data_IF_272086873612
#
_entry.id   IF_272086873612
#
_cell.length_a   1.000
_cell.length_b   1.000
_cell.length_c   1.000
_cell.angle_alpha   90.00
_cell.angle_beta   90.00
_cell.angle_gamma   90.00
#
_symmetry.space_group_name_H-M   'P 1'
#
loop_
_entity.id
_entity.type
_entity.pdbx_description
1 polymer ?
#
# COMPACT_ATOMS: atom_id res chain seq x y z
N UNK A 1 -14.52 15.18 -23.21
CA UNK A 1 -14.32 15.14 -22.01
C UNK A 1 -12.77 16.24 -21.92
N UNK A 2 -12.65 17.31 -21.22
CA UNK A 2 -11.72 17.83 -21.52
C UNK A 2 -10.53 17.74 -20.12
N UNK A 3 -9.57 16.91 -20.64
CA UNK A 3 -8.04 16.41 -19.17
C UNK A 3 -7.75 17.61 -18.91
N UNK A 4 -7.85 17.67 -17.32
CA UNK A 4 -7.17 18.63 -16.80
C UNK A 4 -5.53 18.32 -16.44
N UNK A 5 -4.43 18.63 -17.61
CA UNK A 5 -3.33 18.43 -18.01
C UNK A 5 -2.32 18.68 -16.58
N UNK A 6 -3.08 19.95 -15.47
CA UNK A 6 -2.27 19.99 -14.55
C UNK A 6 -2.29 19.24 -13.38
N UNK A 7 -3.19 18.52 -13.53
CA UNK A 7 -3.90 17.80 -12.54
C UNK A 7 -3.15 15.74 -12.61
N UNK A 8 -3.25 15.40 -13.96
CA UNK A 8 -2.66 14.24 -14.11
C UNK A 8 -0.76 14.37 -14.09
N UNK A 9 -0.40 16.00 -13.78
CA UNK A 9 0.80 16.13 -13.67
C UNK A 9 0.98 15.62 -12.15
N UNK A 10 0.21 16.28 -11.60
CA UNK A 10 0.33 16.68 -9.77
C UNK A 10 0.18 15.25 -9.31
N UNK A 11 -0.91 13.96 -10.16
CA UNK A 11 -0.57 12.70 -9.47
C UNK A 11 0.60 11.98 -9.84
N UNK A 12 1.29 12.22 -11.06
CA UNK A 12 2.72 11.59 -11.23
C UNK A 12 3.77 12.05 -10.19
N UNK A 13 3.81 13.61 -9.63
CA UNK A 13 4.74 14.06 -9.17
C UNK A 13 4.52 13.18 -7.39
N UNK A 14 2.96 13.31 -6.97
CA UNK A 14 2.61 12.83 -5.80
C UNK A 14 3.06 11.23 -5.63
N UNK A 15 3.17 10.62 -6.56
CA UNK A 15 3.06 8.68 -6.51
C UNK A 15 4.77 8.82 -6.84
N UNK A 16 5.63 9.52 -7.41
CA UNK A 16 6.77 9.53 -7.62
C UNK A 16 7.48 9.56 -5.66
N UNK A 17 6.92 10.56 -5.46
CA UNK A 17 7.28 10.93 -3.89
C UNK A 17 7.02 9.72 -2.87
N UNK A 18 5.85 9.17 -2.93
CA UNK A 18 5.50 7.90 -2.37
C UNK A 18 6.23 6.79 -2.09
N UNK A 19 6.51 6.51 -3.31
CA UNK A 19 7.74 5.24 -4.11
C UNK A 19 8.88 5.65 -3.57
N UNK A 20 9.51 6.84 -3.66
CA UNK A 20 11.14 7.47 -3.08
C UNK A 20 10.48 7.34 -1.39
N UNK A 21 9.85 7.83 -1.01
CA UNK A 21 9.35 7.63 1.00
C UNK A 21 9.67 6.02 1.09
N UNK A 22 9.30 5.02 0.17
CA UNK A 22 8.63 3.80 0.74
C UNK A 22 10.36 3.24 0.53
N UNK A 23 11.09 3.58 -0.64
CA UNK A 23 12.71 2.82 -0.88
C UNK A 23 13.21 3.41 0.12
N UNK A 24 12.88 4.41 0.50
CA UNK A 24 13.65 5.20 1.38
C UNK A 24 13.78 4.60 2.94
N UNK A 25 12.28 4.27 3.42
CA UNK A 25 11.95 3.62 4.45
C UNK A 25 12.40 1.88 4.33
N UNK A 26 12.56 1.56 3.53
CA UNK A 26 12.38 0.03 3.06
C UNK A 26 13.79 -0.49 3.38
N UNK A 27 14.63 0.70 2.63
CA UNK A 27 16.63 0.90 2.94
C UNK A 27 17.08 0.82 4.74
N UNK A 28 15.99 2.05 5.20
CA UNK A 28 16.54 2.22 6.55
C UNK A 28 16.32 1.40 7.35
N UNK A 29 15.01 -0.09 7.01
CA UNK A 29 14.69 -0.81 8.11
C UNK A 29 15.13 -2.09 8.14
N UNK A 30 16.33 -1.74 7.39
CA UNK A 30 17.35 -2.95 6.67
C UNK A 30 18.16 -3.33 7.83
N UNK A 31 18.31 -4.48 8.84
CA UNK A 31 19.31 -4.77 9.92
C UNK A 31 20.55 -4.70 9.52
N UNK A 32 21.56 -3.53 9.92
CA UNK A 32 22.93 -3.19 9.19
C UNK A 32 23.49 -1.79 9.31
N UNK A 33 22.25 -0.60 8.73
CA UNK A 33 22.40 0.15 8.81
C UNK A 33 21.72 1.08 10.11
N UNK A 34 22.40 0.72 11.29
CA UNK A 34 21.92 1.00 12.62
C UNK A 34 22.06 2.64 12.80
N UNK A 35 23.07 3.39 12.44
CA UNK A 35 23.43 4.81 12.67
C UNK A 35 23.25 5.89 11.97
N UNK A 36 21.79 6.35 11.87
CA UNK A 36 21.26 7.35 11.44
C UNK A 36 20.12 7.72 12.57
N UNK A 37 20.05 9.11 13.19
CA UNK A 37 19.48 9.55 13.93
C UNK A 37 18.00 9.60 14.03
N UNK A 38 17.20 10.09 15.43
CA UNK A 38 16.01 10.05 15.13
C UNK A 38 15.25 11.03 13.95
N UNK A 39 16.31 12.21 13.72
CA UNK A 39 15.83 13.07 13.08
C UNK A 39 15.56 12.77 11.54
N UNK A 40 16.36 11.78 10.69
CA UNK A 40 16.01 11.39 9.78
C UNK A 40 14.42 10.30 9.57
N UNK A 41 14.39 9.68 10.85
CA UNK A 41 12.67 9.29 10.75
C UNK A 41 11.59 10.04 10.78
N UNK A 42 12.04 11.39 11.93
CA UNK A 42 11.16 12.09 11.96
C UNK A 42 10.82 12.87 10.88
N UNK A 43 11.69 13.18 9.96
CA UNK A 43 11.58 13.85 8.64
C UNK A 43 10.91 13.35 7.62
N UNK A 44 11.14 11.96 7.78
CA UNK A 44 10.61 11.26 6.65
C UNK A 44 8.73 10.87 7.36
N UNK A 45 8.64 11.03 8.54
CA UNK A 45 7.43 10.69 9.00
C UNK A 45 6.39 12.06 8.92
N UNK A 46 7.01 13.38 8.83
CA UNK A 46 6.35 14.27 8.50
C UNK A 46 5.70 14.67 7.03
N UNK A 47 6.84 14.09 6.41
CA UNK A 47 6.62 13.93 4.80
C UNK A 47 5.32 13.05 4.31
N UNK A 48 5.77 11.92 5.10
CA UNK A 48 4.06 10.90 5.03
C UNK A 48 2.59 11.72 4.93
N UNK A 49 3.07 12.23 6.54
CA UNK A 49 1.93 12.66 6.86
C UNK A 49 1.11 13.87 5.75
N UNK A 50 1.94 14.79 5.16
CA UNK A 50 1.53 15.41 4.09
C UNK A 50 0.92 14.80 2.82
N UNK A 51 2.13 14.00 2.22
CA UNK A 51 1.61 13.12 1.38
C UNK A 51 -0.07 12.30 1.22
N UNK A 52 0.10 11.63 2.29
CA UNK A 52 -1.24 10.58 2.11
C UNK A 52 -2.65 11.92 2.21
N UNK A 53 -2.39 13.05 2.89
CA UNK A 53 -3.89 13.06 2.56
C UNK A 53 -4.11 14.34 0.90
N UNK A 54 -2.54 14.67 0.22
CA UNK A 54 -2.75 15.13 -1.02
C UNK A 54 -2.96 14.51 -1.65
N UNK A 55 -2.56 13.03 -1.65
CA UNK A 55 -2.74 12.06 -2.57
C UNK A 55 -4.34 11.49 -2.81
N UNK A 56 -4.92 11.54 -1.33
CA UNK A 56 -6.32 11.34 -0.86
C UNK A 56 -6.99 12.34 -1.53
N UNK A 57 -6.70 13.61 -1.38
CA UNK A 57 -7.52 14.97 -2.18
C UNK A 57 -7.62 14.95 -4.05
N UNK A 58 -6.41 14.72 -4.17
CA UNK A 58 -6.62 13.99 -5.64
C UNK A 58 -7.27 13.14 -6.37
N UNK A 59 -7.02 11.70 -5.51
CA UNK A 59 -8.14 10.68 -6.16
C UNK A 59 -9.69 11.38 -5.99
N UNK A 60 -9.79 12.24 -4.67
CA UNK A 60 -11.44 12.57 -4.92
C UNK A 60 -11.30 13.81 -5.88
N UNK A 61 -10.71 14.46 -6.46
CA UNK A 61 -10.98 15.68 -6.95
C UNK A 61 -11.03 15.09 -8.48
N UNK A 62 -10.61 13.48 -8.79
CA UNK A 62 -10.67 13.01 -10.34
C UNK A 62 -12.09 12.41 -9.98
N UNK A 63 -12.51 11.75 -9.17
CA UNK A 63 -14.08 11.16 -8.97
C UNK A 63 -15.10 12.13 -9.59
N UNK A 64 -15.24 11.99 -11.25
CA UNK A 64 -16.51 12.03 -11.60
C UNK A 64 -17.63 11.25 -11.51
N UNK A 65 -18.83 11.47 -10.59
CA UNK A 65 -19.90 10.77 -10.52
C UNK A 65 -20.52 10.97 -11.75
N UNK A 66 -19.98 9.65 -12.80
CA UNK A 66 -20.81 10.01 -14.06
C UNK A 66 -22.26 9.59 -14.24
N UNK A 67 -22.90 9.23 -12.93
CA UNK A 67 -24.43 8.97 -12.98
C UNK A 67 -24.56 9.66 -11.42
N UNK A 68 -25.85 10.78 -11.04
CA UNK A 68 -26.32 11.27 -10.28
C UNK A 68 -26.34 10.39 -9.24
N UNK A 69 -26.29 11.58 -8.25
CA UNK A 69 -26.55 10.59 -6.62
C UNK A 69 -27.02 9.61 -6.21
N UNK A 70 -28.35 9.45 -6.84
CA UNK A 70 -29.36 7.70 -6.59
C UNK A 70 -28.13 7.22 -7.09
N UNK A 71 -27.41 6.71 -8.24
CA UNK A 71 -26.82 6.06 -8.29
C UNK A 71 -25.22 5.36 -8.27
N UNK A 72 -24.62 6.34 -6.86
CA UNK A 72 -23.43 6.70 -6.58
C UNK A 72 -23.58 5.13 -5.43
N UNK A 73 -24.25 4.78 -4.73
CA UNK A 73 -24.22 3.58 -4.23
C UNK A 73 -23.94 2.12 -5.09
N UNK A 74 -24.51 2.24 -6.20
CA UNK A 74 -24.19 0.94 -7.11
C UNK A 74 -23.21 1.11 -7.62
N UNK A 75 -22.75 2.33 -7.55
CA UNK A 75 -21.02 1.92 -8.27
C UNK A 75 -20.33 1.67 -7.23
N UNK A 76 -20.19 2.19 -6.08
CA UNK A 76 -19.32 1.72 -5.10
C UNK A 76 -19.50 -0.32 -4.80
N UNK A 77 -21.02 -0.19 -4.68
CA UNK A 77 -20.92 -1.52 -4.64
C UNK A 77 -20.21 -2.63 -5.60
N UNK A 78 -20.24 -2.17 -6.85
CA UNK A 78 -19.62 -2.80 -7.93
C UNK A 78 -18.35 -2.98 -8.02
N UNK A 79 -17.67 -1.43 -7.55
CA UNK A 79 -16.23 -2.18 -7.65
C UNK A 79 -15.39 -2.19 -6.04
N UNK A 80 -16.48 -2.91 -5.07
CA UNK A 80 -16.32 -3.53 -4.01
C UNK A 80 -16.37 -4.72 -3.89
N UNK A 81 -17.40 -5.54 -5.23
CA UNK A 81 -17.25 -6.67 -5.60
C UNK A 81 -16.59 -7.17 -6.34
N UNK A 82 -15.80 -5.79 -7.44
CA UNK A 82 -14.88 -6.19 -8.42
C UNK A 82 -13.18 -5.88 -7.15
N UNK A 83 -12.98 -5.78 -5.96
CA UNK A 83 -11.90 -5.75 -5.24
C UNK A 83 -12.25 -7.08 -4.43
N UNK A 84 -13.20 -7.60 -3.83
CA UNK A 84 -13.82 -8.63 -3.02
C UNK A 84 -13.61 -10.20 -3.85
N UNK A 85 -14.02 -10.13 -5.54
CA UNK A 85 -13.71 -11.26 -5.90
C UNK A 85 -12.40 -11.46 -5.90
N UNK A 86 -11.47 -11.03 -6.05
CA UNK A 86 -9.93 -11.44 -6.46
C UNK A 86 -9.13 -12.03 -5.06
N UNK A 87 -9.99 -11.59 -3.82
CA UNK A 87 -9.83 -11.46 -2.64
C UNK A 87 -9.83 -12.76 -2.05
N UNK A 88 -11.21 -12.99 -2.59
CA UNK A 88 -12.28 -14.64 -2.24
C UNK A 88 -11.12 -15.66 -2.85
N UNK A 89 -10.74 -15.40 -4.22
CA UNK A 89 -10.45 -16.63 -5.10
C UNK A 89 -8.63 -17.03 -3.88
N UNK A 90 -8.04 -16.05 -4.16
CA UNK A 90 -7.07 -15.92 -3.22
C UNK A 90 -6.81 -16.90 -2.39
N UNK A 91 -7.68 -16.77 -1.01
CA UNK A 91 -8.06 -17.12 -0.03
C UNK A 91 -8.13 -18.25 -0.13
N UNK A 92 -8.67 -19.14 -0.91
CA UNK A 92 -9.14 -20.56 -1.19
C UNK A 92 -7.59 -21.03 -1.78
N UNK A 93 -6.85 -20.53 -2.90
CA UNK A 93 -5.50 -21.01 -3.15
C UNK A 93 -4.91 -20.88 -1.96
N UNK A 94 -4.43 -20.22 -1.25
CA UNK A 94 -3.76 -19.78 0.37
C UNK A 94 -3.89 -21.78 1.15
N UNK A 95 -5.31 -21.79 1.48
CA UNK A 95 -5.53 -22.49 2.23
C UNK A 95 -5.47 -23.67 1.52
N UNK A 96 -5.44 -24.25 0.50
CA UNK A 96 -5.51 -25.51 0.03
C UNK A 96 -3.51 -25.86 -0.17
N UNK A 97 -2.64 -24.80 -0.63
CA UNK A 97 -1.25 -24.53 -0.54
C UNK A 97 -1.24 -24.41 1.15
N UNK A 98 -1.33 -24.47 1.73
CA UNK A 98 -1.23 -24.45 3.44
C UNK A 98 -1.56 -26.08 3.53
N UNK A 99 -2.77 -26.78 3.27
CA UNK A 99 -2.98 -27.80 3.44
C UNK A 99 -1.96 -29.13 2.75
N UNK A 100 -1.65 -28.50 1.42
CA UNK A 100 -0.59 -29.07 0.67
C UNK A 100 1.01 -29.32 1.61
N UNK A 101 1.50 -28.36 2.17
CA UNK A 101 2.50 -27.97 2.83
C UNK A 101 2.61 -28.55 3.94
N UNK A 102 3.68 -29.43 4.10
CA UNK A 102 4.49 -30.57 5.45
C UNK A 102 4.18 -29.68 5.92
N UNK A 103 3.78 -29.96 7.27
CA UNK A 103 3.78 -28.89 8.58
C UNK A 103 5.54 -28.89 9.09
N UNK A 104 6.61 -28.11 8.70
CA UNK A 104 7.72 -27.98 9.20
C UNK A 104 7.46 -27.68 10.77
N UNK A 105 7.91 -28.62 11.53
CA UNK A 105 8.30 -28.79 12.80
C UNK A 105 8.79 -27.47 13.47
N UNK A 106 8.08 -26.87 14.24
CA UNK A 106 8.33 -25.84 14.51
C UNK A 106 9.38 -25.42 15.79
N UNK A 107 9.43 -27.18 15.97
CA UNK A 107 11.18 -27.18 17.02
C UNK A 107 12.37 -26.88 16.51
N UNK A 108 12.53 -26.80 15.30
CA UNK A 108 14.26 -26.79 14.89
C UNK A 108 14.24 -24.99 14.28
N UNK A 109 13.15 -24.12 14.70
CA UNK A 109 13.55 -22.78 14.09
C UNK A 109 14.39 -22.15 15.87
N UNK A 110 14.04 -22.58 16.71
CA UNK A 110 14.42 -21.92 18.03
C UNK A 110 15.73 -22.14 18.32
N UNK A 111 16.34 -23.20 18.10
CA UNK A 111 17.61 -23.62 18.00
C UNK A 111 18.63 -23.09 17.17
N UNK A 112 18.34 -22.05 15.96
CA UNK A 112 18.80 -21.40 15.16
C UNK A 112 18.99 -19.55 15.99
N UNK A 113 18.59 -19.34 16.62
CA UNK A 113 19.21 -18.05 17.41
C UNK A 113 21.03 -17.78 17.50
N UNK A 114 20.99 -17.31 16.70
CA UNK A 114 22.07 -16.55 16.44
C UNK A 114 23.18 -16.95 17.64
N UNK A 115 24.53 -17.76 17.25
CA UNK A 115 25.47 -17.65 18.50
C UNK A 115 25.83 -16.07 17.02
N UNK A 116 26.60 -15.17 17.57
CA UNK A 116 27.18 -14.35 17.24
C UNK A 116 27.79 -13.73 18.92
#
# INVERSE_FOLDING_TARGET
>A
MKRITWVDFGKGITILFVVLGHVLTGMFNTPGYSNYNGITKTSIAIIFTFIMPVFFALSGYLYHPNNGIKNYGRNILKKAINLLFPYMIFSENYKNKLATCPKINTKYISTRKVHF
#
